data_IF_320892236761
#
_entry.id   IF_320892236761
#
_cell.length_a   1.000
_cell.length_b   1.000
_cell.length_c   1.000
_cell.angle_alpha   90.00
_cell.angle_beta   90.00
_cell.angle_gamma   90.00
#
_symmetry.space_group_name_H-M   'P 1'
#
loop_
_entity.id
_entity.type
_entity.pdbx_description
1 polymer ?
#
# COMPACT_ATOMS: atom_id res chain seq x y z
N UNK A 1 -0.98 12.51 11.85
CA UNK A 1 -2.66 12.81 11.44
C UNK A 1 -3.37 12.57 10.67
N UNK A 2 -4.94 12.90 11.21
CA UNK A 2 -5.86 12.97 9.57
C UNK A 2 -6.15 14.13 9.16
N UNK A 3 -6.00 14.91 9.80
CA UNK A 3 -6.18 16.68 9.88
C UNK A 3 -5.30 17.58 10.38
N UNK A 4 -5.49 18.83 9.95
CA UNK A 4 -4.72 19.61 10.71
C UNK A 4 -4.96 19.94 12.35
N UNK A 5 -6.07 20.12 12.54
CA UNK A 5 -6.52 20.24 14.15
C UNK A 5 -5.44 19.70 15.20
N UNK A 6 -5.37 19.65 16.00
CA UNK A 6 -5.02 18.78 17.04
C UNK A 6 -6.06 18.15 17.27
N UNK A 7 -7.27 17.63 17.26
CA UNK A 7 -8.21 17.06 18.03
C UNK A 7 -8.12 15.56 16.78
N UNK A 8 -7.64 15.88 15.45
CA UNK A 8 -7.62 15.21 14.31
C UNK A 8 -6.45 14.19 14.69
N UNK A 9 -5.71 14.58 15.12
CA UNK A 9 -4.73 13.48 15.94
C UNK A 9 -4.77 12.34 15.78
N UNK A 10 -3.98 11.08 15.24
CA UNK A 10 -4.44 9.82 14.91
C UNK A 10 -3.29 9.17 16.00
N UNK A 11 -3.70 8.17 16.84
CA UNK A 11 -3.42 7.46 18.01
C UNK A 11 -2.48 6.43 17.13
N UNK A 12 -1.58 6.82 16.73
CA UNK A 12 -0.71 5.59 16.01
C UNK A 12 0.49 5.58 16.26
N UNK A 13 1.02 6.24 17.47
CA UNK A 13 2.73 6.09 17.52
C UNK A 13 2.65 5.24 18.75
N UNK A 14 3.70 4.20 18.91
CA UNK A 14 3.57 2.96 19.75
C UNK A 14 4.13 3.69 20.97
N UNK A 15 3.27 3.19 22.01
CA UNK A 15 3.63 3.88 23.84
C UNK A 15 4.74 3.43 24.23
N UNK A 16 5.14 4.02 24.85
CA UNK A 16 6.30 3.13 26.00
C UNK A 16 5.61 2.05 27.00
N UNK A 17 6.80 1.47 27.66
CA UNK A 17 5.98 0.23 28.81
C UNK A 17 5.19 0.05 29.45
N UNK A 18 4.86 1.03 29.89
CA UNK A 18 3.83 2.21 30.96
C UNK A 18 2.56 3.28 30.47
N UNK A 19 2.44 3.10 29.05
CA UNK A 19 1.49 3.88 28.51
C UNK A 19 -0.18 3.03 27.68
N UNK A 20 -0.22 4.11 27.22
CA UNK A 20 -1.50 3.01 25.85
C UNK A 20 -0.74 2.55 24.72
N UNK A 21 -1.19 1.53 24.16
CA UNK A 21 -0.39 1.20 23.22
C UNK A 21 -0.40 2.17 22.31
N UNK A 22 -1.58 2.86 21.80
CA UNK A 22 -0.63 3.97 20.88
C UNK A 22 -0.86 5.23 21.75
N UNK A 23 -0.54 6.25 21.09
CA UNK A 23 -0.39 7.89 21.60
C UNK A 23 -0.40 8.39 20.20
N UNK A 24 -1.04 9.82 20.23
CA UNK A 24 -0.92 10.77 19.63
C UNK A 24 -0.32 11.56 19.43
N UNK A 25 0.80 11.51 19.98
CA UNK A 25 2.22 12.72 19.97
C UNK A 25 3.21 11.76 21.12
N UNK A 26 4.63 12.18 20.65
CA UNK A 26 5.37 11.44 21.16
C UNK A 26 6.47 12.60 21.85
N UNK A 27 7.46 12.68 22.74
CA UNK A 27 8.67 13.85 23.24
C UNK A 27 10.03 13.11 23.02
N UNK A 28 10.58 13.89 22.38
CA UNK A 28 12.46 13.66 22.85
C UNK A 28 12.68 14.14 23.74
N UNK A 29 14.12 13.71 24.52
CA UNK A 29 14.44 14.45 26.19
C UNK A 29 14.93 15.65 25.34
N UNK A 30 14.81 16.42 26.95
CA UNK A 30 15.11 17.66 26.52
C UNK A 30 16.71 17.70 26.84
N UNK A 31 17.41 18.42 26.25
CA UNK A 31 18.70 18.61 25.79
C UNK A 31 18.88 20.20 26.71
N UNK A 32 19.63 19.76 27.81
CA UNK A 32 19.69 21.50 28.65
C UNK A 32 20.83 22.25 28.31
N UNK A 33 20.78 23.03 27.89
CA UNK A 33 21.71 24.74 26.94
C UNK A 33 22.58 23.89 25.94
N UNK A 34 21.91 23.23 25.14
CA UNK A 34 22.26 23.04 23.86
C UNK A 34 21.85 23.68 22.74
N UNK A 35 22.21 24.25 21.70
CA UNK A 35 21.59 25.18 20.71
C UNK A 35 21.61 23.93 19.27
N UNK A 36 22.38 22.56 19.09
CA UNK A 36 22.53 21.97 17.65
C UNK A 36 22.16 20.44 18.83
N UNK A 37 20.87 20.12 19.60
CA UNK A 37 20.75 18.65 19.86
C UNK A 37 20.78 17.65 19.15
N UNK A 38 21.53 16.62 19.58
CA UNK A 38 21.59 15.16 18.56
C UNK A 38 20.89 14.24 19.91
N UNK A 39 19.80 13.69 18.72
CA UNK A 39 18.49 12.48 19.49
C UNK A 39 19.30 11.58 18.74
N UNK A 40 18.55 10.13 19.29
CA UNK A 40 19.17 8.82 18.96
C UNK A 40 17.81 8.28 19.23
N UNK A 41 16.75 8.75 19.68
CA UNK A 41 15.55 8.35 19.46
C UNK A 41 14.72 8.11 18.38
N UNK A 42 13.94 7.04 18.01
CA UNK A 42 13.58 6.30 17.28
C UNK A 42 11.74 6.20 17.66
N UNK A 43 10.85 6.82 17.00
CA UNK A 43 9.39 6.42 16.89
C UNK A 43 9.18 5.64 15.73
N UNK A 44 8.73 4.52 16.52
CA UNK A 44 7.34 3.29 15.85
C UNK A 44 5.98 4.10 15.40
N UNK A 45 5.64 4.14 13.98
CA UNK A 45 3.97 4.53 13.79
C UNK A 45 3.36 3.19 13.19
N UNK A 46 2.04 3.11 13.56
CA UNK A 46 1.50 2.10 12.42
C UNK A 46 0.60 3.12 12.12
N UNK A 47 0.77 3.04 10.66
CA UNK A 47 0.10 3.96 9.76
C UNK A 47 -1.26 3.19 9.56
N UNK A 48 -2.50 3.62 9.03
CA UNK A 48 -3.14 3.28 8.12
C UNK A 48 -3.34 2.48 7.30
N UNK A 49 -3.61 1.34 6.92
CA UNK A 49 -3.56 0.88 5.42
C UNK A 49 -3.73 1.66 4.18
N UNK A 50 -4.70 2.52 4.09
CA UNK A 50 -5.21 3.69 2.83
C UNK A 50 -4.70 5.05 3.62
N UNK A 51 -3.39 5.57 3.37
CA UNK A 51 -3.22 6.98 3.51
C UNK A 51 -3.47 7.94 2.67
N UNK A 52 -3.37 8.77 2.84
CA UNK A 52 -4.48 10.15 2.00
C UNK A 52 -3.26 11.00 1.81
N UNK A 53 -4.00 11.99 0.78
CA UNK A 53 -2.68 13.48 1.46
C UNK A 53 -3.11 14.21 2.45
N UNK A 54 -3.86 14.05 3.05
CA UNK A 54 -3.85 15.02 4.71
C UNK A 54 -3.31 14.29 5.33
N UNK A 55 -2.76 13.42 5.27
CA UNK A 55 -1.70 12.39 6.62
C UNK A 55 -0.59 12.87 6.23
N UNK A 56 -0.26 13.58 7.75
CA UNK A 56 1.37 14.10 7.93
C UNK A 56 1.88 13.78 9.21
N UNK A 57 2.85 14.42 9.40
CA UNK A 57 4.03 14.10 10.27
C UNK A 57 4.17 15.72 10.74
N UNK A 58 3.61 16.26 11.93
CA UNK A 58 4.21 17.75 12.38
C UNK A 58 4.85 17.51 13.44
N UNK A 59 5.97 18.35 13.41
CA UNK A 59 6.96 18.61 14.73
C UNK A 59 7.10 20.03 15.18
N UNK A 60 6.82 20.04 16.39
CA UNK A 60 7.01 21.14 16.79
C UNK A 60 8.11 21.22 18.08
N UNK A 61 9.15 22.31 17.85
CA UNK A 61 10.10 22.38 18.92
C UNK A 61 9.45 23.54 19.95
N UNK A 62 10.15 22.73 21.78
CA UNK A 62 9.54 23.59 22.14
C UNK A 62 10.99 24.19 23.29
N UNK A 63 11.30 25.54 23.70
CA UNK A 63 11.85 25.61 24.73
C UNK A 63 11.14 25.81 25.92
N UNK A 64 11.89 24.86 26.88
CA UNK A 64 11.52 24.06 28.14
C UNK A 64 12.08 25.26 29.36
N UNK A 65 11.75 26.14 30.00
CA UNK A 65 12.18 26.54 31.17
C UNK A 65 12.54 25.96 32.33
N UNK A 66 14.02 25.59 32.81
CA UNK A 66 14.39 25.04 33.60
C UNK A 66 14.28 25.79 35.20
N UNK A 67 13.63 26.93 34.88
CA UNK A 67 13.54 28.18 36.25
C UNK A 67 12.25 28.48 36.24
N UNK A 68 11.55 28.23 36.19
CA UNK A 68 9.82 28.83 37.16
C UNK A 68 9.86 30.04 37.20
N UNK A 69 9.61 30.83 36.26
CA UNK A 69 9.20 32.44 36.54
C UNK A 69 7.58 32.71 36.95
N UNK A 70 7.42 33.62 37.68
CA UNK A 70 5.92 34.25 37.67
C UNK A 70 5.33 34.62 36.20
N UNK A 71 4.53 34.17 35.33
CA UNK A 71 3.63 34.27 34.56
C UNK A 71 4.52 33.88 33.43
N UNK A 72 5.20 33.00 32.95
CA UNK A 72 6.13 32.48 32.56
C UNK A 72 5.64 30.81 31.89
N UNK A 73 5.27 30.18 30.85
CA UNK A 73 4.67 28.94 30.07
C UNK A 73 6.26 28.05 30.25
N UNK A 74 6.37 27.04 31.51
CA UNK A 74 7.08 26.47 31.67
C UNK A 74 7.88 25.76 30.07
N UNK A 75 6.61 25.50 29.01
CA UNK A 75 7.43 25.17 27.40
C UNK A 75 6.42 26.31 26.88
N UNK A 76 7.55 26.75 26.16
CA UNK A 76 7.09 27.80 24.54
C UNK A 76 7.46 27.31 23.18
N UNK A 77 6.43 27.34 22.53
CA UNK A 77 6.54 26.76 21.01
C UNK A 77 7.57 27.49 20.33
N UNK A 78 9.11 27.16 19.98
CA UNK A 78 9.52 27.88 19.12
C UNK A 78 10.13 28.02 17.59
N UNK A 79 9.42 26.69 17.08
CA UNK A 79 9.17 26.36 15.59
C UNK A 79 8.58 25.21 15.50
N UNK A 80 8.01 25.47 14.13
CA UNK A 80 7.19 23.89 13.64
C UNK A 80 7.93 23.88 12.34
N UNK A 81 7.46 22.21 12.23
CA UNK A 81 7.89 22.01 10.55
C UNK A 81 6.93 20.64 10.42
N UNK A 82 6.93 20.09 8.90
CA UNK A 82 6.36 18.95 9.01
C UNK A 82 6.26 18.12 7.60
N UNK A 83 6.13 17.18 7.42
CA UNK A 83 6.44 16.09 6.58
C UNK A 83 4.89 15.65 6.18
N UNK A 84 4.43 16.06 5.00
CA UNK A 84 3.06 15.50 3.92
C UNK A 84 3.60 13.98 4.16
N UNK A 85 2.96 12.71 4.32
CA UNK A 85 3.17 11.21 4.28
C UNK A 85 3.00 10.82 2.69
N UNK A 86 1.92 10.88 2.39
CA UNK A 86 1.49 10.97 0.66
C UNK A 86 2.64 12.04 -0.03
N UNK A 87 2.73 11.71 -1.15
CA UNK A 87 2.97 12.52 -2.75
C UNK A 87 2.96 11.69 -3.77
N UNK A 88 1.64 11.90 -4.61
CA UNK A 88 1.69 11.24 -5.58
C UNK A 88 1.19 10.07 -5.62
N UNK A 89 0.39 9.77 -4.53
CA UNK A 89 -0.10 7.92 -4.26
C UNK A 89 1.13 7.75 -3.49
N UNK A 90 2.39 8.12 -3.66
CA UNK A 90 4.18 7.27 -2.83
C UNK A 90 3.80 7.70 -1.41
N UNK A 91 4.23 6.67 -0.56
CA UNK A 91 4.43 7.52 1.01
C UNK A 91 5.61 8.26 0.75
N UNK A 92 6.60 8.94 1.36
CA UNK A 92 8.10 9.51 1.50
C UNK A 92 8.47 9.18 2.46
N UNK A 93 9.71 8.76 1.88
CA UNK A 93 10.77 8.36 3.08
C UNK A 93 12.25 8.47 2.95
N UNK A 94 13.41 8.28 3.31
CA UNK A 94 14.44 8.49 3.46
C UNK A 94 14.78 9.86 4.52
N UNK A 95 16.23 9.99 4.30
CA UNK A 95 16.62 11.77 4.94
C UNK A 95 15.76 12.63 4.46
N UNK A 96 15.42 13.62 5.33
CA UNK A 96 15.03 14.99 5.36
C UNK A 96 15.72 15.85 6.13
N UNK A 97 16.05 17.19 5.36
CA UNK A 97 16.41 18.01 5.99
C UNK A 97 15.75 19.53 5.88
N UNK A 98 15.12 19.24 6.94
CA UNK A 98 13.74 20.49 6.83
C UNK A 98 13.76 21.84 7.33
N UNK A 99 13.41 22.64 6.35
CA UNK A 99 13.86 24.36 7.21
C UNK A 99 12.40 24.37 8.48
N UNK A 100 12.36 25.03 9.48
CA UNK A 100 11.88 25.28 10.60
C UNK A 100 11.38 26.43 10.72
N UNK A 101 9.55 26.51 10.77
CA UNK A 101 9.28 27.87 11.13
C UNK A 101 8.80 28.44 12.20
N UNK A 102 9.00 30.12 12.36
CA UNK A 102 8.85 30.31 13.78
C UNK A 102 7.01 30.40 13.65
N UNK A 103 6.98 30.84 12.52
CA UNK A 103 4.76 30.80 12.65
C UNK A 103 4.57 29.91 12.96
N UNK A 104 3.43 29.35 13.49
CA UNK A 104 2.26 28.13 13.19
C UNK A 104 1.81 27.81 11.15
N UNK A 105 1.71 26.69 11.14
CA UNK A 105 1.71 26.20 10.14
C UNK A 105 0.63 26.84 9.05
N UNK A 106 0.38 27.89 8.17
CA UNK A 106 -1.09 28.22 7.73
C UNK A 106 -1.60 26.95 7.30
N UNK A 107 -3.01 27.69 7.22
CA UNK A 107 -4.05 26.35 6.59
C UNK A 107 -3.83 25.48 5.33
N UNK A 108 -4.28 24.19 5.34
CA UNK A 108 -3.84 23.31 4.03
C UNK A 108 -2.22 23.15 4.24
N UNK A 109 -1.72 23.35 5.23
CA UNK A 109 -0.05 22.99 5.20
C UNK A 109 0.13 21.80 5.26
N UNK A 110 -0.89 20.77 5.48
CA UNK A 110 -0.49 19.54 5.35
C UNK A 110 -0.28 19.03 3.46
N UNK A 111 -0.79 19.34 2.95
CA UNK A 111 -0.30 18.77 1.37
C UNK A 111 0.51 20.16 0.72
N UNK A 112 1.01 20.91 1.63
CA UNK A 112 2.25 21.63 1.38
C UNK A 112 3.28 21.03 1.73
N UNK A 113 4.85 21.11 1.15
CA UNK A 113 6.30 20.97 1.52
C UNK A 113 6.79 22.05 2.07
N UNK A 114 7.42 21.94 2.91
CA UNK A 114 8.15 22.88 4.15
C UNK A 114 9.53 23.83 3.16
N UNK A 115 9.71 22.60 2.23
CA UNK A 115 10.63 22.74 1.35
C UNK A 115 10.45 24.27 0.01
N UNK A 116 9.31 24.49 0.12
CA UNK A 116 9.04 25.30 -0.32
C UNK A 116 8.93 26.70 0.24
N UNK A 117 9.86 28.36 0.67
CA UNK A 117 9.49 28.85 1.15
C UNK A 117 8.19 29.60 1.31
N UNK A 118 7.13 29.63 1.94
CA UNK A 118 5.60 30.11 1.87
C UNK A 118 5.74 31.47 1.92
N UNK A 119 4.81 32.29 1.32
CA UNK A 119 4.50 33.36 1.37
C UNK A 119 4.65 34.55 2.44
N UNK A 120 5.23 35.19 3.21
CA UNK A 120 4.64 35.98 4.42
C UNK A 120 4.91 35.30 5.91
N UNK A 121 5.85 33.77 5.52
CA UNK A 121 5.71 33.07 6.30
C UNK A 121 7.41 33.55 7.07
N UNK A 122 7.79 33.26 8.35
CA UNK A 122 9.17 33.27 8.90
C UNK A 122 9.72 31.92 9.28
N UNK A 123 10.88 32.02 8.75
CA UNK A 123 11.80 30.89 8.72
C UNK A 123 13.05 30.59 9.75
N UNK A 124 13.67 29.85 10.36
CA UNK A 124 14.64 30.02 11.26
C UNK A 124 15.64 29.84 10.28
N UNK A 125 16.98 30.77 10.42
CA UNK A 125 17.88 30.67 10.21
C UNK A 125 17.78 31.04 8.46
N UNK A 126 17.07 31.82 8.02
CA UNK A 126 16.26 32.06 6.44
C UNK A 126 15.77 30.59 5.59
N UNK A 127 15.24 30.52 6.25
CA UNK A 127 14.79 29.20 5.32
C UNK A 127 15.51 27.86 5.08
N UNK A 128 17.24 27.80 5.52
CA UNK A 128 17.86 26.70 5.95
C UNK A 128 17.27 25.75 6.48
N UNK A 129 17.69 24.53 5.76
CA UNK A 129 16.94 22.96 6.61
C UNK A 129 18.32 23.24 7.89
N UNK A 130 17.69 22.65 8.91
CA UNK A 130 18.00 23.18 10.31
C UNK A 130 17.44 22.07 11.15
N UNK A 131 16.53 20.69 10.74
CA UNK A 131 16.12 19.90 11.39
C UNK A 131 16.32 18.46 10.55
N UNK A 132 17.15 17.73 10.57
CA UNK A 132 17.24 16.48 10.14
C UNK A 132 16.88 15.52 10.69
N UNK A 133 15.85 14.52 9.94
CA UNK A 133 14.93 13.48 10.20
C UNK A 133 15.29 12.20 9.33
N UNK A 134 14.78 10.90 9.38
CA UNK A 134 15.40 9.42 8.60
C UNK A 134 13.79 9.56 9.41
N UNK A 135 13.30 9.31 7.81
CA UNK A 135 11.63 8.02 8.07
C UNK A 135 11.61 7.18 7.14
N UNK A 136 11.42 5.80 7.54
CA UNK A 136 11.36 4.61 7.21
C UNK A 136 10.62 4.06 7.28
N UNK A 137 9.66 3.27 6.36
CA UNK A 137 8.58 2.57 5.99
C UNK A 137 8.86 0.91 5.83
N UNK A 138 8.20 0.33 6.62
CA UNK A 138 8.01 -1.39 6.34
C UNK A 138 6.58 -1.35 6.17
N UNK A 139 6.32 -1.03 4.54
CA UNK A 139 4.78 -1.42 4.29
C UNK A 139 4.65 -2.77 3.01
N UNK A 140 3.70 -2.93 2.98
CA UNK A 140 3.39 -4.28 1.79
C UNK A 140 2.50 -3.45 0.94
N UNK A 141 1.85 -2.21 1.20
CA UNK A 141 1.13 -1.26 0.09
C UNK A 141 2.15 0.08 -0.65
N UNK A 142 3.44 0.34 0.16
CA UNK A 142 4.22 1.49 -0.61
C UNK A 142 5.03 0.81 -0.69
N UNK A 143 5.58 0.48 -1.94
CA UNK A 143 7.39 -0.26 -2.27
C UNK A 143 8.27 1.11 -1.64
N UNK A 144 9.57 0.59 -1.54
CA UNK A 144 10.63 1.60 -0.97
C UNK A 144 11.81 1.31 -1.95
N UNK A 145 12.06 0.12 -2.62
CA UNK A 145 12.92 0.17 -4.11
C UNK A 145 12.42 1.32 -5.10
N UNK A 146 13.66 1.43 -5.35
CA UNK A 146 13.42 3.38 -6.43
C UNK A 146 12.96 2.63 -7.59
N UNK A 147 13.60 1.23 -8.12
CA UNK A 147 12.64 1.24 -9.30
C UNK A 147 11.56 0.89 -9.77
N UNK A 148 10.56 0.14 -8.54
CA UNK A 148 9.39 -0.27 -8.04
C UNK A 148 8.74 1.42 -8.36
N UNK A 149 9.29 2.30 -7.23
CA UNK A 149 8.96 3.75 -6.49
C UNK A 149 8.60 3.95 -8.20
N UNK A 150 9.74 4.19 -8.70
CA UNK A 150 9.76 5.15 -10.06
C UNK A 150 8.43 4.73 -11.45
N UNK A 151 8.47 3.44 -11.20
CA UNK A 151 7.10 2.60 -12.10
C UNK A 151 5.97 3.15 -11.43
N UNK A 152 5.83 2.97 -9.87
CA UNK A 152 4.60 2.88 -10.01
C UNK A 152 3.70 4.33 -9.79
N UNK A 153 5.00 5.22 -10.04
CA UNK A 153 5.05 6.77 -9.76
C UNK A 153 4.12 7.01 -11.07
N UNK A 154 5.43 6.38 -12.35
CA UNK A 154 5.14 7.37 -13.49
C UNK A 154 3.36 6.41 -14.33
N UNK A 155 3.26 5.37 -13.91
CA UNK A 155 1.99 4.75 -14.26
C UNK A 155 0.94 5.18 -13.32
N UNK A 156 0.85 6.05 -12.31
CA UNK A 156 0.12 6.68 -11.70
C UNK A 156 -0.33 8.18 -12.03
N UNK A 157 1.03 8.79 -12.47
CA UNK A 157 0.96 10.26 -12.88
C UNK A 157 -0.20 10.25 -14.65
N UNK A 158 0.10 8.88 -14.90
CA UNK A 158 0.03 8.87 -16.06
C UNK A 158 -1.95 8.12 -16.58
N UNK A 159 -1.98 7.63 -14.90
CA UNK A 159 -3.66 7.54 -15.12
C UNK A 159 -3.97 8.81 -14.85
N UNK A 160 -3.45 9.71 -14.06
CA UNK A 160 -4.54 10.72 -13.53
C UNK A 160 -4.02 12.09 -14.63
N UNK A 161 -3.28 11.96 -15.51
CA UNK A 161 -2.88 13.11 -16.50
C UNK A 161 -2.57 14.04 -16.17
N UNK A 162 -1.77 14.40 -14.89
CA UNK A 162 -0.95 15.40 -13.91
C UNK A 162 0.05 15.80 -14.68
N UNK A 163 0.29 16.70 -15.81
CA UNK A 163 1.15 17.20 -16.22
C UNK A 163 1.76 19.19 -15.49
N UNK A 164 2.71 19.76 -15.83
CA UNK A 164 4.07 19.36 -15.59
C UNK A 164 4.06 18.30 -14.16
N UNK A 165 4.81 17.08 -14.26
CA UNK A 165 4.91 16.63 -12.97
C UNK A 165 6.74 16.05 -12.42
N UNK A 166 7.00 16.90 -11.26
CA UNK A 166 8.27 16.80 -10.64
C UNK A 166 8.73 15.53 -9.70
N UNK A 167 9.21 14.85 -10.47
CA UNK A 167 10.11 13.69 -9.77
C UNK A 167 11.15 13.57 -9.43
N UNK A 168 11.48 13.66 -8.06
CA UNK A 168 12.98 14.45 -7.94
C UNK A 168 13.59 15.57 -8.38
N UNK A 169 14.66 15.59 -9.16
CA UNK A 169 15.20 16.87 -10.09
C UNK A 169 14.90 17.06 -10.96
N UNK A 170 14.22 15.68 -11.48
CA UNK A 170 13.80 16.33 -12.76
C UNK A 170 12.25 16.33 -13.13
N UNK A 171 11.19 17.20 -14.23
CA UNK A 171 10.05 17.44 -14.44
C UNK A 171 9.89 16.69 -15.65
N UNK A 172 8.61 15.82 -15.63
CA UNK A 172 8.95 15.14 -16.67
C UNK A 172 7.10 15.58 -16.83
N UNK A 173 7.47 15.82 -18.25
CA UNK A 173 6.26 16.51 -19.48
C UNK A 173 5.79 15.37 -19.82
N UNK A 174 4.82 16.02 -20.44
CA UNK A 174 3.72 14.60 -21.54
C UNK A 174 4.77 14.83 -22.67
N UNK A 175 5.56 15.36 -23.61
CA UNK A 175 6.46 14.66 -24.11
C UNK A 175 7.53 13.91 -23.95
N UNK A 176 8.06 13.35 -22.55
CA UNK A 176 9.16 13.00 -21.89
C UNK A 176 8.23 11.75 -21.42
N UNK A 177 7.67 11.97 -20.43
CA UNK A 177 6.81 10.71 -19.68
C UNK A 177 7.07 9.22 -20.48
N UNK A 178 6.71 9.33 -22.00
CA UNK A 178 6.85 8.08 -22.54
C UNK A 178 8.36 7.32 -22.66
N UNK A 179 9.03 8.02 -23.13
CA UNK A 179 10.70 7.93 -22.59
C UNK A 179 11.05 7.33 -21.51
N UNK A 180 10.16 8.03 -19.84
CA UNK A 180 10.70 7.47 -19.01
C UNK A 180 10.32 6.59 -18.27
N UNK A 181 8.68 6.37 -19.12
CA UNK A 181 8.36 4.93 -18.84
C UNK A 181 8.69 3.89 -19.20
N UNK A 182 9.04 3.84 -20.62
CA UNK A 182 9.66 2.81 -21.20
C UNK A 182 11.06 2.47 -20.34
N UNK A 183 11.97 3.74 -20.10
CA UNK A 183 12.92 3.25 -19.09
C UNK A 183 12.72 2.57 -17.35
N UNK A 184 11.82 3.18 -17.38
CA UNK A 184 11.14 2.89 -16.24
C UNK A 184 10.99 1.19 -16.27
N UNK A 185 10.40 0.54 -17.46
CA UNK A 185 9.76 -0.66 -17.70
C UNK A 185 11.30 -2.04 -17.55
N UNK A 186 11.98 -1.21 -18.35
CA UNK A 186 13.35 -1.91 -18.64
C UNK A 186 13.79 -1.99 -17.04
N UNK A 187 14.39 -0.96 -16.33
CA UNK A 187 15.09 -0.92 -15.10
C UNK A 187 14.14 -1.96 -14.10
N UNK A 188 12.88 -2.85 -14.09
CA UNK A 188 12.08 -3.29 -13.25
C UNK A 188 13.31 -4.78 -12.92
N UNK A 189 14.02 -5.05 -14.11
CA UNK A 189 14.81 -5.94 -13.57
C UNK A 189 16.19 -5.27 -12.37
N UNK A 190 16.29 -4.63 -12.19
CA UNK A 190 17.32 -4.00 -11.25
C UNK A 190 16.30 -3.80 -9.75
N UNK A 191 15.60 -3.73 -9.88
CA UNK A 191 14.41 -4.38 -8.70
C UNK A 191 14.96 -5.50 -7.67
N UNK A 192 15.12 -4.98 -6.24
CA UNK A 192 15.56 -6.02 -5.84
C UNK A 192 14.84 -7.14 -5.68
N UNK A 193 15.17 -8.47 -5.10
CA UNK A 193 14.47 -9.76 -5.97
C UNK A 193 13.49 -9.58 -4.49
N UNK A 194 13.82 -9.38 -3.54
CA UNK A 194 12.91 -9.62 -2.38
C UNK A 194 11.53 -8.18 -2.36
N UNK A 195 11.23 -7.32 -2.44
CA UNK A 195 10.66 -6.15 -3.08
C UNK A 195 10.01 -6.74 -3.90
N UNK A 196 10.38 -7.18 -5.65
CA UNK A 196 10.08 -7.47 -6.33
C UNK A 196 8.83 -8.47 -6.30
N UNK A 197 9.19 -9.39 -5.36
CA UNK A 197 8.55 -10.73 -5.03
C UNK A 197 7.53 -10.12 -4.10
N UNK A 198 7.31 -9.37 -3.52
CA UNK A 198 6.25 -9.08 -2.44
C UNK A 198 5.23 -8.17 -2.94
N UNK A 199 5.55 -7.06 -3.95
CA UNK A 199 4.91 -6.28 -4.88
C UNK A 199 4.43 -7.33 -6.58
N UNK A 200 5.05 -8.34 -6.42
CA UNK A 200 5.01 -9.15 -7.69
C UNK A 200 3.08 -8.75 -8.45
N UNK A 201 2.27 -8.76 -7.36
CA UNK A 201 0.95 -9.26 -8.17
C UNK A 201 0.62 -7.46 -8.12
N UNK A 202 0.97 -6.52 -7.69
CA UNK A 202 0.92 -4.53 -8.21
C UNK A 202 1.34 -4.74 -9.26
N UNK A 203 2.62 -5.14 -9.52
CA UNK A 203 3.93 -4.88 -10.56
C UNK A 203 2.63 -5.62 -11.76
N UNK A 204 2.78 -6.99 -12.04
CA UNK A 204 2.09 -7.85 -12.91
C UNK A 204 0.79 -7.17 -13.15
N UNK A 205 0.18 -6.54 -12.23
CA UNK A 205 -1.44 -6.19 -12.27
C UNK A 205 -1.31 -4.99 -13.54
N UNK A 206 0.06 -3.84 -13.07
CA UNK A 206 0.05 -2.55 -13.67
C UNK A 206 0.59 -3.10 -15.30
N UNK A 207 1.54 -3.84 -15.09
CA UNK A 207 1.62 -4.23 -16.71
C UNK A 207 0.63 -5.10 -17.72
N UNK A 208 0.01 -5.76 -16.99
CA UNK A 208 -1.04 -6.39 -17.77
C UNK A 208 -1.46 -4.75 -18.42
N UNK A 209 -2.38 -4.38 -17.75
CA UNK A 209 -2.89 -3.10 -17.94
C UNK A 209 -2.45 -2.44 -18.59
N UNK A 210 -1.20 -1.91 -18.53
CA UNK A 210 -0.10 -1.39 -19.29
C UNK A 210 -0.11 -2.21 -21.20
N UNK A 211 -0.59 -3.51 -21.31
CA UNK A 211 -0.36 -4.23 -22.56
C UNK A 211 -1.90 -4.17 -23.18
N UNK A 212 -2.86 -4.63 -22.33
CA UNK A 212 -4.51 -4.45 -22.82
C UNK A 212 -4.84 -3.00 -22.97
N UNK A 213 -4.90 -2.34 -22.10
CA UNK A 213 -5.15 -0.61 -22.70
C UNK A 213 -3.56 -0.02 -22.78
N UNK A 214 -3.04 0.43 -23.53
CA UNK A 214 -2.25 0.70 -24.06
C UNK A 214 -2.60 2.07 -24.01
N UNK A 215 -1.46 3.09 -23.14
CA UNK A 215 -1.84 4.69 -22.86
C UNK A 215 -1.90 5.46 -23.94
N UNK A 216 -2.80 6.62 -23.83
CA UNK A 216 -2.96 7.76 -24.82
C UNK A 216 -2.20 8.79 -24.32
N UNK A 217 -1.07 8.94 -25.31
CA UNK A 217 -0.19 10.18 -24.03
C UNK A 217 -0.24 10.93 -25.73
N UNK A 218 -0.53 12.53 -25.13
CA UNK A 218 -0.47 13.65 -26.44
C UNK A 218 -1.49 13.21 -27.47
N UNK A 219 -2.42 12.73 -27.18
CA UNK A 219 -3.71 11.85 -28.50
C UNK A 219 -2.74 10.64 -29.18
N UNK A 220 -2.07 10.45 -28.69
CA UNK A 220 -0.98 9.20 -29.85
C UNK A 220 -1.14 8.13 -28.83
N UNK A 221 -1.46 6.31 -29.22
CA UNK A 221 -1.41 5.79 -28.51
C UNK A 221 -0.25 4.91 -28.61
N UNK A 222 0.72 5.10 -27.14
CA UNK A 222 2.01 4.72 -27.29
C UNK A 222 1.85 3.10 -26.62
N UNK A 223 2.83 2.99 -27.47
CA UNK A 223 2.94 0.77 -27.76
C UNK A 223 3.88 0.65 -26.42
N UNK A 224 3.56 0.08 -25.67
CA UNK A 224 4.84 -0.18 -24.40
C UNK A 224 4.47 -2.03 -24.31
N UNK A 225 3.57 -2.57 -25.13
CA UNK A 225 3.37 -3.84 -24.78
C UNK A 225 4.52 -4.21 -25.08
N UNK A 226 5.36 -4.54 -26.07
CA UNK A 226 6.79 -5.66 -25.59
C UNK A 226 7.40 -5.27 -24.93
N UNK A 227 7.63 -3.99 -24.41
CA UNK A 227 8.61 -3.78 -23.28
C UNK A 227 7.65 -4.02 -21.65
N UNK A 228 6.89 -3.77 -21.66
CA UNK A 228 5.68 -4.53 -20.22
C UNK A 228 5.90 -5.97 -20.67
N UNK A 229 5.89 -6.93 -21.38
CA UNK A 229 5.69 -8.10 -21.57
C UNK A 229 7.25 -8.52 -21.00
N UNK A 230 8.07 -7.79 -21.66
CA UNK A 230 9.39 -8.63 -21.27
C UNK A 230 9.40 -8.32 -19.71
N UNK A 231 9.15 -6.96 -19.24
CA UNK A 231 9.03 -6.79 -17.79
C UNK A 231 8.73 -8.20 -17.13
N UNK A 232 7.13 -8.41 -17.45
CA UNK A 232 6.28 -9.36 -17.01
C UNK A 232 7.12 -10.76 -16.97
N UNK A 233 7.91 -11.40 -17.68
CA UNK A 233 8.78 -12.55 -17.94
C UNK A 233 9.68 -12.37 -16.83
N UNK A 234 10.41 -11.42 -16.74
CA UNK A 234 11.32 -11.13 -15.97
C UNK A 234 11.04 -11.20 -14.57
N UNK A 235 10.12 -10.80 -13.82
CA UNK A 235 9.31 -10.57 -12.92
C UNK A 235 8.99 -12.02 -12.64
N UNK A 236 8.49 -13.00 -13.58
CA UNK A 236 7.96 -14.77 -13.52
C UNK A 236 8.72 -15.33 -13.20
N UNK A 237 10.14 -14.80 -14.05
CA UNK A 237 11.43 -15.57 -13.90
C UNK A 237 11.76 -15.59 -12.37
N UNK A 238 11.92 -14.21 -12.61
CA UNK A 238 12.79 -13.67 -10.69
C UNK A 238 12.14 -14.43 -10.04
N UNK A 239 10.49 -14.44 -9.41
CA UNK A 239 10.00 -15.19 -8.70
C UNK A 239 9.93 -16.69 -8.57
N UNK A 240 10.28 -17.03 -9.95
CA UNK A 240 10.45 -18.73 -9.88
C UNK A 240 11.83 -19.15 -9.59
N UNK A 241 13.22 -18.39 -9.75
CA UNK A 241 14.63 -19.01 -9.40
C UNK A 241 14.26 -18.35 -7.71
N UNK A 242 13.61 -17.55 -7.46
CA UNK A 242 13.56 -17.47 -5.85
C UNK A 242 12.82 -18.16 -5.07
N UNK A 243 11.78 -19.34 -5.52
CA UNK A 243 11.44 -20.10 -5.22
C UNK A 243 12.37 -21.17 -4.68
N UNK A 244 13.37 -21.48 -5.62
CA UNK A 244 14.56 -22.53 -6.00
C UNK A 244 15.16 -21.92 -4.58
N UNK A 245 15.80 -20.65 -4.32
CA UNK A 245 16.71 -20.22 -3.72
C UNK A 245 16.40 -20.15 -1.55
N UNK A 246 15.15 -20.00 -1.71
CA UNK A 246 14.90 -19.82 -0.64
C UNK A 246 13.97 -21.09 0.12
N UNK A 247 14.75 -22.27 0.41
CA UNK A 247 13.84 -23.16 0.99
C UNK A 247 14.35 -23.34 2.29
N UNK A 248 13.41 -23.67 3.05
CA UNK A 248 13.95 -23.46 4.49
C UNK A 248 14.31 -25.38 4.82
N UNK A 249 15.19 -25.44 6.69
CA UNK A 249 15.63 -26.31 6.58
C UNK A 249 14.37 -27.85 6.51
N UNK A 250 13.51 -27.82 5.52
CA UNK A 250 12.61 -28.97 5.40
C UNK A 250 12.17 -29.02 3.63
N UNK A 251 12.78 -27.81 3.33
CA UNK A 251 12.78 -27.81 1.72
C UNK A 251 11.37 -26.70 1.46
N UNK A 252 10.94 -26.12 2.09
CA UNK A 252 9.95 -25.25 2.04
C UNK A 252 10.09 -23.77 1.66
N UNK A 253 9.81 -23.34 0.47
CA UNK A 253 9.88 -22.38 0.10
C UNK A 253 8.22 -21.41 0.60
N UNK A 254 8.70 -20.25 1.35
CA UNK A 254 7.41 -19.14 2.04
C UNK A 254 6.81 -18.93 1.27
N UNK A 255 7.81 -18.38 -0.16
CA UNK A 255 7.09 -17.91 -0.68
C UNK A 255 5.91 -18.13 -1.91
N UNK A 256 6.52 -19.88 -2.11
CA UNK A 256 5.46 -21.22 -2.70
C UNK A 256 4.17 -21.21 -1.48
N UNK A 257 4.66 -21.15 -0.47
CA UNK A 257 3.27 -21.74 0.36
C UNK A 257 2.43 -20.05 0.56
N UNK A 258 3.02 -19.42 0.90
CA UNK A 258 2.12 -17.73 0.04
C UNK A 258 1.03 -17.68 -1.48
N UNK A 259 1.83 -18.34 -2.11
CA UNK A 259 1.25 -18.50 -3.55
C UNK A 259 0.39 -19.32 -3.03
N UNK A 260 0.76 -20.20 -3.10
CA UNK A 260 -0.53 -21.62 -2.67
C UNK A 260 -1.47 -21.06 -1.73
N UNK A 261 -1.44 -20.33 -0.36
CA UNK A 261 -2.46 -20.08 0.31
C UNK A 261 -3.37 -18.92 -0.43
N UNK A 262 -2.91 -18.01 -0.89
CA UNK A 262 -3.27 -17.00 -1.61
C UNK A 262 -4.40 -17.05 -2.64
N UNK A 263 -3.83 -17.91 -3.38
CA UNK A 263 -4.26 -18.43 -4.63
C UNK A 263 -5.39 -19.55 -4.85
N UNK A 264 -5.10 -19.83 -3.70
CA UNK A 264 -6.35 -21.14 -3.49
C UNK A 264 -7.78 -20.49 -2.91
N UNK A 265 -8.75 -21.01 -3.94
CA UNK A 265 -10.11 -21.15 -3.23
C UNK A 265 -10.26 -21.50 -2.34
N UNK A 266 -10.91 -21.29 -1.18
CA UNK A 266 -10.83 -22.02 -0.08
C UNK A 266 -12.25 -23.40 -0.81
N UNK A 267 -11.47 -24.73 -0.32
CA UNK A 267 -12.49 -25.85 -0.70
C UNK A 267 -11.44 -27.00 -1.17
N UNK A 268 -10.01 -25.94 -1.35
CA UNK A 268 -9.60 -27.61 -2.18
C UNK A 268 -7.95 -27.38 -1.16
N UNK A 269 -8.51 -28.91 -0.63
CA UNK A 269 -7.60 -29.35 0.36
C UNK A 269 -6.42 -30.11 -0.44
N UNK A 270 -5.25 -30.13 0.17
CA UNK A 270 -4.05 -30.81 -0.69
C UNK A 270 -4.23 -32.63 -0.67
N UNK A 271 -4.34 -33.05 -1.88
CA UNK A 271 -3.49 -34.81 -1.73
C UNK A 271 -2.53 -34.04 -1.88
N UNK A 272 -1.22 -35.07 -0.54
CA UNK A 272 -0.06 -35.27 -0.88
C UNK A 272 -0.09 -35.98 -1.47
N UNK A 273 1.34 -35.90 -1.98
CA UNK A 273 1.98 -36.75 -2.95
C UNK A 273 2.42 -38.21 -2.25
N UNK A 274 1.60 -38.73 -1.79
CA UNK A 274 1.74 -40.38 -0.97
C UNK A 274 0.74 -40.77 -0.15
N UNK A 275 -0.01 -41.57 -0.31
CA UNK A 275 -0.45 -42.96 0.53
C UNK A 275 -1.68 -42.73 0.93
N UNK A 276 -2.71 -43.29 0.30
CA UNK A 276 -3.95 -44.62 0.84
C UNK A 276 -5.24 -43.61 0.78
N UNK A 277 -6.64 -44.27 0.18
CA UNK A 277 -7.80 -43.38 0.21
C UNK A 277 -8.29 -43.28 1.57
N UNK A 278 -9.50 -42.53 1.38
CA UNK A 278 -9.46 -41.66 3.43
C UNK A 278 -10.80 -42.83 3.77
N UNK A 279 -10.10 -43.18 4.65
CA UNK A 279 -10.90 -43.66 6.09
C UNK A 279 -12.09 -42.69 6.33
N UNK A 280 -13.00 -42.51 6.00
CA UNK A 280 -14.35 -41.63 7.10
C UNK A 280 -14.01 -41.55 8.26
N UNK A 281 -13.76 -40.77 8.46
CA UNK A 281 -13.99 -40.67 10.39
C UNK A 281 -15.15 -39.42 10.17
N UNK A 282 -15.74 -40.16 10.98
CA UNK A 282 -16.92 -39.38 11.35
C UNK A 282 -16.64 -37.97 12.21
N UNK A 283 -17.43 -36.72 12.14
CA UNK A 283 -17.10 -35.87 12.52
C UNK A 283 -18.37 -35.98 13.86
N UNK A 284 -17.58 -36.38 14.74
CA UNK A 284 -18.06 -36.31 16.55
C UNK A 284 -17.68 -34.77 16.85
N UNK A 285 -19.24 -34.20 16.86
CA UNK A 285 -18.91 -32.58 17.70
C UNK A 285 -19.79 -32.97 19.01
N UNK A 286 -18.56 -32.87 19.69
CA UNK A 286 -19.10 -32.62 21.07
C UNK A 286 -19.45 -31.06 21.42
N UNK A 287 -20.55 -30.83 21.01
CA UNK A 287 -21.08 -29.83 21.68
C UNK A 287 -22.21 -29.84 22.99
N UNK A 288 -21.46 -29.40 24.21
CA UNK A 288 -22.54 -30.05 25.19
C UNK A 288 -23.64 -28.76 25.07
N UNK A 289 -24.72 -29.35 25.37
CA UNK A 289 -25.55 -28.68 25.31
C UNK A 289 -26.38 -28.25 26.83
N UNK A 290 -26.86 -27.52 26.89
CA UNK A 290 -27.86 -27.28 28.38
C UNK A 290 -29.39 -26.26 27.82
N UNK A 291 -30.37 -26.91 27.49
CA UNK A 291 -31.56 -26.38 26.94
C UNK A 291 -32.11 -26.55 25.64
N UNK A 292 -33.03 -27.40 26.28
CA UNK A 292 -34.02 -27.48 24.74
C UNK A 292 -35.69 -26.65 25.38
N UNK A 293 -36.71 -27.08 24.37
CA UNK A 293 -36.91 -26.45 22.96
C UNK A 293 -37.77 -25.64 22.53
N UNK A 294 -37.82 -24.98 21.60
CA UNK A 294 -39.60 -24.43 20.81
C UNK A 294 -39.47 -24.49 19.50
N UNK A 295 -40.57 -25.32 18.64
CA UNK A 295 -40.73 -25.18 17.40
C UNK A 295 -40.86 -23.49 16.40
N UNK A 296 -40.48 -24.22 15.43
CA UNK A 296 -41.91 -23.89 14.50
C UNK A 296 -41.69 -23.38 12.72
N UNK A 297 -42.30 -24.06 11.98
CA UNK A 297 -42.24 -24.27 10.67
C UNK A 297 -42.00 -23.42 9.63
N UNK A 298 -41.97 -23.87 8.34
CA UNK A 298 -42.06 -22.94 6.82
C UNK A 298 -40.61 -22.22 6.48
N UNK A 299 -40.83 -22.76 4.64
CA UNK A 299 -41.09 -23.49 4.37
C UNK A 299 -40.33 -23.79 3.02
N UNK A 300 -40.45 -25.15 1.89
CA UNK A 300 -39.98 -25.45 0.62
C UNK A 300 -39.83 -23.95 -0.11
N UNK A 301 -38.33 -24.00 -0.58
CA UNK A 301 -38.07 -23.21 -1.57
C UNK A 301 -37.29 -24.70 -2.67
N UNK A 302 -38.02 -24.66 -3.75
CA UNK A 302 -37.50 -26.05 -4.68
C UNK A 302 -36.83 -25.38 -5.80
N UNK A 303 -35.29 -24.63 -5.71
CA UNK A 303 -34.55 -25.04 -7.23
C UNK A 303 -33.70 -26.16 -7.36
N UNK A 304 -34.13 -26.62 -8.79
CA UNK A 304 -33.21 -27.59 -8.69
C UNK A 304 -32.30 -26.97 -10.05
N UNK A 305 -31.27 -26.80 -9.43
CA UNK A 305 -30.06 -26.86 -10.47
C UNK A 305 -29.60 -27.86 -11.27
N UNK A 306 -29.46 -28.26 -12.10
CA UNK A 306 -29.05 -29.34 -13.06
C UNK A 306 -27.55 -29.26 -13.39
N UNK A 307 -26.71 -29.69 -13.02
CA UNK A 307 -25.08 -29.66 -13.21
C UNK A 307 -24.77 -30.91 -13.24
N UNK A 308 -25.03 -32.01 -14.33
CA UNK A 308 -24.77 -33.31 -14.30
C UNK A 308 -24.66 -33.72 -15.67
N UNK A 309 -22.98 -33.50 -16.25
CA UNK A 309 -22.70 -33.13 -17.45
C UNK A 309 -22.36 -34.60 -18.14
N UNK A 310 -23.18 -35.92 -17.78
CA UNK A 310 -23.02 -37.44 -18.27
C UNK A 310 -24.89 -37.84 -18.94
N UNK A 311 -25.56 -36.88 -19.68
CA UNK A 311 -26.67 -37.42 -20.06
C UNK A 311 -26.08 -36.21 -21.64
N UNK A 312 -25.60 -36.97 -22.89
CA UNK A 312 -25.86 -36.37 -24.05
C UNK A 312 -27.09 -37.12 -24.73
N UNK A 313 -27.49 -36.05 -25.61
CA UNK A 313 -28.12 -35.80 -27.21
C UNK A 313 -27.88 -34.51 -27.97
N UNK A 314 -27.71 -35.37 -29.03
CA UNK A 314 -27.42 -33.99 -30.52
C UNK A 314 -28.29 -33.50 -30.41
N UNK A 315 -28.63 -32.34 -30.84
CA UNK A 315 -29.80 -31.04 -31.32
C UNK A 315 -30.43 -31.74 -32.60
N UNK A 316 -31.54 -32.38 -32.58
CA UNK A 316 -31.77 -32.64 -33.75
C UNK A 316 -32.65 -31.45 -34.50
N UNK A 317 -32.85 -31.42 -35.90
CA UNK A 317 -32.94 -30.75 -36.74
C UNK A 317 -34.56 -29.95 -36.30
N UNK A 318 -34.48 -28.46 -36.62
CA UNK A 318 -35.76 -27.09 -36.02
C UNK A 318 -36.69 -27.69 -36.77
N UNK A 319 -37.14 -28.57 -37.81
CA UNK A 319 -38.38 -28.57 -38.65
C UNK A 319 -39.63 -29.32 -38.10
N UNK A 320 -39.07 -30.89 -36.79
CA UNK A 320 -39.78 -31.13 -36.23
C UNK A 320 -40.50 -30.91 -35.07
N UNK A 321 -40.35 -29.80 -34.50
CA UNK A 321 -40.88 -29.03 -33.48
C UNK A 321 -42.60 -28.08 -34.43
N UNK A 322 -42.04 -27.90 -35.30
CA UNK A 322 -43.48 -27.00 -36.19
C UNK A 322 -44.25 -27.97 -36.67
N UNK A 323 -43.36 -28.98 -37.08
CA UNK A 323 -44.70 -30.29 -37.37
C UNK A 323 -45.57 -30.84 -36.18
N UNK A 324 -45.16 -30.65 -34.91
CA UNK A 324 -46.04 -31.29 -34.02
C UNK A 324 -47.06 -30.24 -33.98
N UNK A 325 -46.21 -28.53 -33.59
CA UNK A 325 -47.53 -27.52 -33.32
C UNK A 325 -48.62 -27.58 -34.37
N UNK A 326 -48.46 -27.82 -35.77
CA UNK A 326 -49.60 -27.84 -36.59
C UNK A 326 -50.47 -28.13 -36.94
N UNK A 327 -49.85 -30.17 -36.04
CA UNK A 327 -51.06 -31.31 -35.87
C UNK A 327 -51.76 -31.08 -34.53
N UNK A 328 -52.02 -30.48 -33.98
CA UNK A 328 -53.02 -29.87 -32.86
C UNK A 328 -53.90 -29.09 -32.78
N UNK A 329 -54.61 -28.78 -33.95
CA UNK A 329 -55.78 -27.85 -34.13
C UNK A 329 -56.35 -28.69 -35.30
#
# INVERSE_FOLDING_TARGET
MAGEDPSQALPVIFGKSSCSEFTREAFTPVVYHNKSPEFYEEFKLCLPACVTDNHHLLFTFYHVSCQPRPGTALETPVGFTWIPLLQHGRLRTGPFCLPVSVDQPPPSYSVLTPDVALPGMRWVDGHKGVFSVELMAASSVHPQDPHLDKFFTLVHVLEEGAFPFRLKDAVLSEGTVEQELRASLSALRLASPEPLVAFSHHVLDKLVRLVVRPPVISGQMVNLGRGAFEAMAHVVSLVHRSLEAVQDARGHCPLAAYIYYAFRLPGAEPSLPGGAPPVTVQAATLARGSGRPASLYLARSKSVSSSNPDLAVAPGSVDDEVSRILASK
#
